data_IF_535208754130
#
_entry.id   IF_535208754130
#
_cell.length_a   1.000
_cell.length_b   1.000
_cell.length_c   1.000
_cell.angle_alpha   90.00
_cell.angle_beta   90.00
_cell.angle_gamma   90.00
#
_symmetry.space_group_name_H-M   'P 1'
#
loop_
_entity.id
_entity.type
_entity.pdbx_description
1 polymer ?
#
# COMPACT_ATOMS: atom_id res chain seq x y z
N UNK A 1 -16.82 -32.73 -39.79
CA UNK A 1 -16.12 -31.96 -37.95
C UNK A 1 -17.61 -31.45 -37.77
N UNK A 2 -18.23 -31.83 -36.61
CA UNK A 2 -19.26 -31.51 -36.36
C UNK A 2 -18.69 -30.47 -35.05
N UNK A 3 -19.21 -29.37 -34.82
CA UNK A 3 -18.56 -28.36 -33.85
C UNK A 3 -19.37 -28.81 -32.55
N UNK A 4 -18.72 -29.12 -31.41
CA UNK A 4 -19.08 -29.47 -30.31
C UNK A 4 -19.16 -27.89 -29.45
N UNK A 5 -20.24 -28.37 -28.84
CA UNK A 5 -21.19 -26.96 -28.41
C UNK A 5 -20.54 -27.42 -27.02
N UNK A 6 -19.58 -26.65 -26.72
CA UNK A 6 -18.68 -26.69 -25.73
C UNK A 6 -19.38 -25.35 -24.53
N UNK A 7 -20.26 -25.88 -24.02
CA UNK A 7 -20.97 -25.07 -22.47
C UNK A 7 -19.68 -24.58 -21.55
N UNK A 8 -19.21 -23.69 -21.68
CA UNK A 8 -17.90 -23.60 -20.37
C UNK A 8 -18.97 -22.78 -19.55
N UNK A 9 -18.70 -23.61 -18.34
CA UNK A 9 -19.29 -22.84 -17.50
C UNK A 9 -18.61 -21.60 -16.61
N UNK A 10 -18.71 -20.78 -17.00
CA UNK A 10 -17.84 -19.37 -16.43
C UNK A 10 -18.40 -18.80 -14.86
N UNK A 11 -17.46 -19.33 -13.58
CA UNK A 11 -17.35 -18.67 -12.47
C UNK A 11 -17.44 -17.34 -12.44
N UNK A 12 -17.96 -16.37 -12.65
CA UNK A 12 -18.61 -15.09 -12.47
C UNK A 12 -17.60 -14.90 -11.19
N UNK A 13 -17.70 -15.29 -10.08
CA UNK A 13 -17.52 -14.97 -9.15
C UNK A 13 -16.02 -15.01 -8.80
N UNK A 14 -15.26 -15.72 -9.26
CA UNK A 14 -13.89 -16.15 -9.38
C UNK A 14 -13.19 -15.26 -10.25
N UNK A 15 -14.16 -14.65 -11.54
CA UNK A 15 -13.56 -13.62 -12.09
C UNK A 15 -13.58 -12.24 -11.64
N UNK A 16 -14.15 -12.56 -10.73
CA UNK A 16 -14.37 -11.21 -10.36
C UNK A 16 -13.32 -10.57 -8.76
N UNK A 17 -13.07 -11.47 -8.21
CA UNK A 17 -12.23 -12.24 -7.04
C UNK A 17 -10.67 -11.66 -7.97
N UNK A 18 -10.31 -12.75 -9.14
CA UNK A 18 -9.12 -12.47 -9.81
C UNK A 18 -8.84 -10.85 -10.30
N UNK A 19 -9.80 -10.43 -11.00
CA UNK A 19 -10.03 -8.51 -11.01
C UNK A 19 -9.59 -8.10 -10.24
N UNK A 20 -10.39 -7.82 -8.88
CA UNK A 20 -9.98 -6.89 -7.80
C UNK A 20 -8.66 -7.78 -7.42
N UNK A 21 -8.13 -8.63 -7.37
CA UNK A 21 -6.43 -9.15 -6.97
C UNK A 21 -5.82 -8.43 -7.93
N UNK A 22 -6.12 -8.55 -9.24
CA UNK A 22 -5.02 -7.77 -10.41
C UNK A 22 -4.56 -6.56 -9.62
N UNK A 23 -6.17 -6.29 -10.09
CA UNK A 23 -6.18 -3.92 -9.67
C UNK A 23 -5.79 -3.71 -8.69
N UNK A 24 -5.94 -4.73 -7.35
CA UNK A 24 -5.13 -4.21 -6.12
C UNK A 24 -3.19 -4.48 -6.14
N UNK A 25 -2.96 -5.42 -6.97
CA UNK A 25 -1.29 -5.53 -7.46
C UNK A 25 -1.12 -4.12 -8.16
N UNK A 26 -2.00 -4.11 -8.83
CA UNK A 26 -1.42 -2.80 -10.33
C UNK A 26 -1.35 -1.68 -9.22
N UNK A 27 -2.40 -1.12 -8.45
CA UNK A 27 -2.45 -0.31 -7.48
C UNK A 27 -1.50 -0.12 -6.44
N UNK A 28 -0.80 -1.34 -6.23
CA UNK A 28 0.60 -1.40 -5.06
C UNK A 28 1.52 -1.28 -6.49
N UNK A 29 2.05 0.06 -6.49
CA UNK A 29 3.09 -0.07 -7.42
C UNK A 29 4.41 -0.70 -6.26
N UNK A 30 5.25 -1.65 -6.59
CA UNK A 30 5.96 -2.17 -5.77
C UNK A 30 7.19 -0.89 -5.19
N UNK A 31 6.88 0.03 -4.73
CA UNK A 31 7.98 0.73 -4.00
C UNK A 31 8.44 -0.21 -3.10
N UNK A 32 9.68 -0.27 -3.02
CA UNK A 32 11.03 -1.04 -1.81
C UNK A 32 10.95 0.00 -0.87
N UNK A 33 10.91 1.45 -1.17
CA UNK A 33 10.82 2.28 0.14
C UNK A 33 10.12 3.19 -0.15
N UNK A 34 9.60 4.81 0.59
CA UNK A 34 9.11 5.83 0.35
C UNK A 34 9.79 6.80 1.16
N UNK A 35 9.42 8.06 0.96
CA UNK A 35 10.24 9.19 1.59
C UNK A 35 8.64 9.57 1.85
N UNK A 36 8.70 11.12 2.88
CA UNK A 36 8.00 12.15 3.05
C UNK A 36 6.92 12.84 2.34
N UNK A 37 7.76 12.61 1.02
CA UNK A 37 6.69 13.12 -0.37
C UNK A 37 5.76 12.42 -0.63
N UNK A 38 6.58 11.16 -0.77
CA UNK A 38 5.59 10.00 -0.89
C UNK A 38 4.47 9.30 -0.27
N UNK A 39 5.10 9.54 1.30
CA UNK A 39 3.71 9.33 2.16
C UNK A 39 2.64 10.10 1.89
N UNK A 40 2.98 11.73 1.85
CA UNK A 40 2.27 12.53 1.64
C UNK A 40 1.03 12.74 0.56
N UNK A 41 1.74 11.99 -0.82
CA UNK A 41 0.29 11.46 -1.79
C UNK A 41 -0.64 10.81 -1.75
N UNK A 42 0.14 9.05 -0.93
CA UNK A 42 -0.42 8.02 -0.33
C UNK A 42 -1.18 8.07 0.87
N UNK A 43 -1.09 8.48 1.55
CA UNK A 43 -2.40 8.80 2.48
C UNK A 43 -2.98 10.49 2.20
N UNK A 44 -2.47 11.05 1.45
CA UNK A 44 -3.58 12.23 1.64
C UNK A 44 -3.46 12.98 2.55
N UNK A 45 -2.12 13.02 3.62
CA UNK A 45 -2.19 14.02 4.85
C UNK A 45 -0.90 14.68 4.36
N UNK A 46 -1.04 15.89 5.34
CA UNK A 46 -0.06 17.15 4.85
C UNK A 46 1.30 17.10 5.47
N UNK A 47 2.45 16.93 4.91
CA UNK A 47 3.68 17.09 4.99
C UNK A 47 3.62 17.28 6.91
N UNK A 48 3.58 18.29 7.60
CA UNK A 48 2.80 18.55 8.42
C UNK A 48 2.25 17.57 9.66
N UNK A 49 0.90 17.27 9.44
CA UNK A 49 0.80 16.39 9.80
C UNK A 49 1.60 15.25 9.78
N UNK A 50 2.15 14.68 8.83
CA UNK A 50 2.79 13.29 8.79
C UNK A 50 3.59 13.57 10.13
N UNK A 51 4.91 14.68 9.87
CA UNK A 51 5.89 14.91 10.95
C UNK A 51 5.05 15.21 12.28
N UNK A 52 4.22 15.78 12.68
CA UNK A 52 3.55 15.88 14.02
C UNK A 52 3.35 14.91 14.71
N UNK A 53 2.03 14.01 14.01
CA UNK A 53 1.27 12.70 14.22
C UNK A 53 1.66 11.91 14.25
N UNK A 54 2.48 11.20 12.62
CA UNK A 54 2.74 9.60 12.31
C UNK A 54 4.19 9.51 12.31
N UNK A 55 5.02 10.31 11.77
CA UNK A 55 6.34 10.56 11.97
C UNK A 55 7.16 10.92 13.41
N UNK A 56 6.50 11.22 14.24
CA UNK A 56 6.87 11.39 15.72
C UNK A 56 6.47 10.32 16.65
N UNK A 57 6.10 9.16 16.03
CA UNK A 57 5.21 8.21 16.93
C UNK A 57 6.80 7.29 16.94
N UNK A 58 7.15 6.49 18.27
CA UNK A 58 7.96 5.90 18.42
C UNK A 58 8.07 4.39 17.24
N UNK A 59 6.73 4.00 17.03
CA UNK A 59 7.14 3.18 16.06
C UNK A 59 7.39 3.49 14.75
N UNK A 60 7.49 4.69 13.99
CA UNK A 60 7.55 5.15 12.26
C UNK A 60 9.11 5.23 12.90
N UNK A 61 9.30 5.77 13.90
CA UNK A 61 10.84 5.85 14.34
C UNK A 61 11.69 5.09 14.38
N UNK A 62 11.16 3.74 14.58
CA UNK A 62 12.15 2.45 15.19
C UNK A 62 12.32 2.01 13.39
N UNK A 63 11.25 1.85 12.73
CA UNK A 63 11.53 2.03 11.39
C UNK A 63 12.11 2.66 10.26
N UNK A 64 12.48 3.57 10.76
CA UNK A 64 13.38 4.93 10.00
C UNK A 64 14.47 4.31 9.17
N UNK A 65 15.18 4.82 8.20
CA UNK A 65 16.22 4.62 7.62
C UNK A 65 16.41 5.63 7.23
N UNK A 66 17.70 6.20 8.04
CA UNK A 66 18.65 7.77 7.73
C UNK A 66 20.07 7.76 7.36
N UNK A 67 19.93 8.99 6.11
CA UNK A 67 21.67 9.03 5.75
C UNK A 67 21.49 10.11 5.31
N UNK A 68 22.28 11.08 5.46
CA UNK A 68 22.45 12.49 5.02
C UNK A 68 21.29 13.04 5.11
N UNK A 69 20.90 13.39 6.58
CA UNK A 69 19.31 14.00 6.82
C UNK A 69 18.29 13.56 5.68
N UNK A 70 18.26 12.38 4.54
CA UNK A 70 17.32 11.96 4.34
C UNK A 70 16.95 10.47 5.27
N UNK A 71 15.31 10.57 4.85
CA UNK A 71 14.99 9.66 5.74
C UNK A 71 13.96 9.07 4.90
N UNK A 72 13.88 7.64 5.04
CA UNK A 72 13.16 6.61 3.84
C UNK A 72 12.57 5.80 5.28
N UNK A 73 11.76 4.93 4.64
CA UNK A 73 10.81 3.80 5.17
C UNK A 73 10.99 2.78 4.07
N UNK A 74 10.79 1.44 4.74
CA UNK A 74 10.34 0.01 3.93
C UNK A 74 8.89 0.54 3.61
N UNK A 75 8.49 0.29 2.22
CA UNK A 75 7.04 0.74 1.91
C UNK A 75 5.78 -0.09 3.01
N UNK A 76 5.84 -1.30 2.56
CA UNK A 76 4.65 -2.46 3.36
C UNK A 76 5.32 -1.66 4.50
N UNK A 77 6.06 -1.61 5.47
CA UNK A 77 6.29 -1.71 7.02
C UNK A 77 5.80 -0.55 7.27
N UNK A 78 5.56 0.23 6.69
CA UNK A 78 5.57 1.84 6.74
C UNK A 78 3.79 1.85 6.76
N UNK A 79 3.33 1.24 5.62
CA UNK A 79 1.93 1.26 5.63
C UNK A 79 1.25 0.22 7.00
N UNK A 80 1.49 -0.67 7.49
CA UNK A 80 1.50 -1.28 8.37
C UNK A 80 1.32 -0.70 9.95
N UNK A 81 2.17 -0.09 10.35
CA UNK A 81 2.75 0.90 11.30
C UNK A 81 1.75 2.15 11.24
N UNK A 82 1.87 2.99 10.30
CA UNK A 82 0.77 3.90 10.30
C UNK A 82 -0.97 3.26 10.04
N UNK A 83 -1.37 2.43 9.84
CA UNK A 83 -2.45 1.93 9.77
C UNK A 83 -2.96 1.94 11.45
N UNK A 84 -1.82 0.76 12.30
CA UNK A 84 -1.96 0.88 13.19
C UNK A 84 -2.27 1.93 14.17
N UNK A 85 -1.31 2.91 13.45
CA UNK A 85 -1.59 4.65 14.24
C UNK A 85 -2.86 5.07 14.26
N UNK A 86 -3.36 4.71 12.79
CA UNK A 86 -4.35 5.22 12.70
C UNK A 86 -5.77 4.68 13.29
N UNK A 87 -5.81 3.49 13.19
CA UNK A 87 -6.67 2.23 14.17
C UNK A 87 -7.08 2.84 15.86
N UNK A 88 -5.83 3.55 15.92
CA UNK A 88 -5.47 3.53 17.84
C UNK A 88 -6.43 4.81 17.82
N UNK A 89 -6.79 5.52 16.79
CA UNK A 89 -7.09 7.12 16.66
C UNK A 89 -8.86 7.20 16.83
#
# INVERSE_FOLDING_TARGET
>A
MIPANVQVNIDEKAIKEYILQQIDQQLHETLLMVDLEKLAVITSMSKRFLEDEILSDPRMRLIERRRNRKRWWFYRQALEVITEIVDEW
#
